data_IF_766538255320
#
_entry.id   IF_766538255320
#
_cell.length_a   1.000
_cell.length_b   1.000
_cell.length_c   1.000
_cell.angle_alpha   90.00
_cell.angle_beta   90.00
_cell.angle_gamma   90.00
#
_symmetry.space_group_name_H-M   'P 1'
#
loop_
_entity.id
_entity.type
_entity.pdbx_description
1 polymer ?
#
# COMPACT_ATOMS: atom_id res chain seq x y z
N UNK A 1 0.85 -2.08 -10.02
CA UNK A 1 1.25 -0.66 -10.20
C UNK A 1 0.66 0.01 -9.27
N UNK A 2 -0.57 0.76 -10.03
CA UNK A 2 -1.04 1.93 -9.23
C UNK A 2 -1.72 1.86 -7.90
N UNK A 3 -2.27 0.08 -7.47
CA UNK A 3 -2.32 0.00 -6.12
C UNK A 3 -1.42 -0.31 -4.91
N UNK A 4 -0.43 -0.89 -5.73
CA UNK A 4 0.75 -1.08 -5.02
C UNK A 4 1.98 -0.36 -4.75
N UNK A 5 2.13 0.71 -5.75
CA UNK A 5 3.22 1.50 -6.13
C UNK A 5 3.03 3.20 -5.63
N UNK A 6 1.55 3.21 -6.27
CA UNK A 6 1.20 5.07 -5.89
C UNK A 6 -0.04 4.96 -4.77
N UNK A 7 -0.81 3.95 -4.50
CA UNK A 7 -1.67 3.58 -3.10
C UNK A 7 -2.43 4.59 -3.41
N UNK A 8 -2.88 5.21 -4.53
CA UNK A 8 -3.72 6.76 -4.91
C UNK A 8 -4.14 6.11 -6.57
N UNK A 9 -5.38 6.41 -7.00
CA UNK A 9 -5.98 6.26 -8.42
C UNK A 9 -6.18 7.46 -8.99
N UNK A 10 -5.14 8.26 -8.78
CA UNK A 10 -4.68 9.68 -9.10
C UNK A 10 -5.04 9.89 -10.69
N UNK A 11 -5.31 10.44 -11.37
CA UNK A 11 -5.58 10.22 -13.17
C UNK A 11 -4.51 10.09 -14.13
N UNK A 12 -3.26 11.55 -13.15
CA UNK A 12 -2.61 12.22 -13.76
C UNK A 12 -1.25 10.99 -14.35
N UNK A 13 -0.82 10.31 -13.79
CA UNK A 13 -0.10 9.51 -14.07
C UNK A 13 -0.79 7.90 -15.06
N UNK A 14 -2.07 7.82 -14.53
CA UNK A 14 -2.65 6.78 -15.51
C UNK A 14 -2.46 6.52 -17.11
N UNK A 15 -2.74 7.64 -17.15
CA UNK A 15 -2.39 7.54 -19.26
C UNK A 15 -1.32 7.34 -19.84
N UNK A 16 -0.15 7.63 -18.70
CA UNK A 16 1.51 7.42 -19.06
C UNK A 16 1.45 6.04 -19.22
N UNK A 17 1.16 5.07 -17.87
CA UNK A 17 1.28 3.65 -17.72
C UNK A 17 0.72 2.56 -18.56
N UNK A 18 -0.46 3.60 -18.94
CA UNK A 18 -1.39 2.73 -20.00
C UNK A 18 -0.95 3.31 -21.26
N UNK A 19 -0.23 4.03 -21.82
CA UNK A 19 0.58 4.21 -23.11
C UNK A 19 1.78 3.30 -23.15
N UNK A 20 2.49 3.14 -22.08
CA UNK A 20 3.65 2.57 -21.92
C UNK A 20 3.38 0.84 -21.86
N UNK A 21 2.33 0.64 -21.28
CA UNK A 21 1.78 -1.14 -21.00
C UNK A 21 1.16 -1.15 -22.70
N UNK A 22 0.86 -0.24 -23.42
CA UNK A 22 0.08 -0.96 -24.58
C UNK A 22 1.16 -0.99 -25.56
N UNK A 23 2.58 0.07 -25.95
CA UNK A 23 3.04 0.15 -26.96
C UNK A 23 4.34 -1.36 -26.44
N UNK A 24 4.55 -1.64 -25.36
CA UNK A 24 5.17 -2.81 -24.93
C UNK A 24 4.27 -4.19 -25.28
N UNK A 25 2.97 -3.87 -25.76
CA UNK A 25 1.92 -5.44 -25.45
C UNK A 25 1.92 -5.43 -27.41
N UNK A 26 2.12 -4.35 -27.90
CA UNK A 26 1.93 -4.09 -29.29
C UNK A 26 3.22 -4.17 -29.57
N UNK A 27 4.60 -4.36 -29.01
CA UNK A 27 5.93 -4.43 -29.98
C UNK A 27 6.01 -6.10 -29.30
N UNK A 28 5.59 -6.64 -28.47
CA UNK A 28 5.62 -8.21 -27.88
C UNK A 28 4.88 -9.00 -28.92
N UNK A 29 3.41 -8.31 -29.27
CA UNK A 29 2.64 -9.19 -30.45
C UNK A 29 2.85 -8.74 -31.64
N UNK A 30 3.63 -8.14 -32.14
CA UNK A 30 4.49 -7.63 -33.51
C UNK A 30 5.33 -8.70 -33.92
N UNK A 31 6.16 -9.02 -32.70
CA UNK A 31 7.29 -9.47 -32.79
C UNK A 31 7.34 -11.65 -32.60
N UNK A 32 6.39 -11.84 -31.46
CA UNK A 32 5.88 -13.04 -31.00
C UNK A 32 5.03 -13.23 -31.64
N UNK A 33 4.05 -12.35 -31.96
CA UNK A 33 2.09 -12.77 -32.33
C UNK A 33 1.76 -13.25 -30.88
N UNK A 34 0.70 -14.38 -31.39
CA UNK A 34 -0.36 -14.54 -29.77
C UNK A 34 -0.08 -15.67 -29.00
N UNK A 35 0.28 -15.10 -27.99
CA UNK A 35 1.35 -16.02 -27.31
C UNK A 35 0.13 -15.73 -25.44
N UNK A 36 -0.68 -16.08 -25.22
CA UNK A 36 -1.75 -15.60 -24.21
C UNK A 36 -0.40 -16.58 -23.10
N UNK A 37 -0.74 -15.95 -21.65
CA UNK A 37 0.27 -16.81 -20.91
C UNK A 37 -0.23 -17.76 -20.27
N UNK A 38 -2.01 -18.43 -20.16
CA UNK A 38 -2.79 -19.89 -20.08
C UNK A 38 -3.30 -19.66 -21.31
N UNK A 39 -2.96 -20.98 -21.96
CA UNK A 39 -4.50 -21.55 -22.82
C UNK A 39 -5.29 -22.10 -21.54
N UNK A 40 -6.39 -21.77 -21.73
CA UNK A 40 -7.37 -22.72 -21.15
C UNK A 40 -9.13 -23.36 -21.93
N UNK A 41 -9.45 -24.25 -21.75
CA UNK A 41 -10.66 -24.60 -22.28
C UNK A 41 -11.91 -23.78 -21.99
N UNK A 42 -12.63 -23.38 -22.61
CA UNK A 42 -13.47 -22.93 -22.50
C UNK A 42 -14.64 -23.49 -21.60
N UNK A 43 -14.60 -22.22 -20.08
CA UNK A 43 -15.29 -22.48 -18.63
C UNK A 43 -16.61 -22.49 -18.67
N UNK A 44 -17.72 -23.07 -19.69
CA UNK A 44 -18.81 -23.54 -19.87
C UNK A 44 -19.55 -24.17 -18.76
N UNK A 45 -20.98 -23.92 -18.03
CA UNK A 45 -21.53 -25.25 -17.43
C UNK A 45 -20.75 -25.12 -15.58
N UNK A 46 -20.54 -24.12 -15.45
CA UNK A 46 -20.34 -23.62 -13.80
C UNK A 46 -21.01 -24.28 -12.94
N UNK A 47 -21.17 -25.32 -11.81
CA UNK A 47 -21.86 -25.49 -11.08
C UNK A 47 -21.82 -24.58 -10.08
N UNK A 48 -23.36 -24.59 -9.41
CA UNK A 48 -23.26 -23.66 -8.07
C UNK A 48 -22.16 -24.03 -6.94
N UNK A 49 -22.06 -25.27 -6.88
CA UNK A 49 -21.90 -25.83 -5.58
C UNK A 49 -19.97 -25.75 -5.76
N UNK A 50 -19.33 -25.12 -6.12
CA UNK A 50 -18.33 -24.56 -6.55
C UNK A 50 -18.16 -23.17 -5.37
N UNK A 51 -19.05 -22.46 -5.30
CA UNK A 51 -19.00 -21.20 -4.04
C UNK A 51 -19.04 -21.58 -3.14
N UNK A 52 -19.52 -23.00 -2.56
CA UNK A 52 -19.44 -23.44 -1.19
C UNK A 52 -17.91 -23.63 -0.84
N UNK A 53 -17.46 -23.81 -1.76
CA UNK A 53 -15.88 -24.52 -1.75
C UNK A 53 -14.67 -23.15 -1.99
N UNK A 54 -14.96 -22.16 -2.76
CA UNK A 54 -14.43 -21.09 -3.17
C UNK A 54 -14.00 -20.63 -1.88
N UNK A 55 -14.47 -20.40 -0.45
CA UNK A 55 -13.88 -19.65 0.24
C UNK A 55 -12.87 -20.39 1.17
N UNK A 56 -12.82 -22.06 1.31
CA UNK A 56 -12.19 -22.73 1.72
C UNK A 56 -10.53 -22.72 0.98
N UNK A 57 -10.96 -22.76 -0.51
CA UNK A 57 -9.80 -22.28 -1.64
C UNK A 57 -8.62 -21.11 -0.76
N UNK A 58 -9.66 -20.01 -1.53
CA UNK A 58 -9.09 -18.51 -1.00
C UNK A 58 -8.90 -18.84 0.07
N UNK A 59 -9.21 -19.29 1.58
CA UNK A 59 -8.67 -19.39 2.94
C UNK A 59 -7.40 -20.32 2.93
N UNK A 60 -7.44 -21.40 2.02
CA UNK A 60 -5.94 -21.97 2.24
C UNK A 60 -4.59 -21.43 0.88
N UNK A 61 -5.45 -20.94 -0.02
CA UNK A 61 -4.48 -20.24 -0.72
C UNK A 61 -3.62 -18.93 -0.26
N UNK A 62 -4.28 -18.00 0.33
CA UNK A 62 -4.40 -17.14 1.10
C UNK A 62 -3.14 -17.32 2.34
N UNK A 63 -3.57 -18.59 3.56
CA UNK A 63 -2.53 -18.86 4.50
C UNK A 63 -1.18 -18.99 3.77
N UNK A 64 -0.89 -20.47 2.47
CA UNK A 64 -0.41 -20.20 2.01
C UNK A 64 0.76 -19.59 1.64
N UNK A 65 0.30 -18.37 1.21
CA UNK A 65 1.05 -16.62 0.54
C UNK A 65 1.58 -16.14 1.97
N UNK A 66 0.66 -16.37 2.89
CA UNK A 66 1.54 -16.15 4.41
C UNK A 66 2.58 -16.38 4.62
N UNK A 67 2.72 -17.81 5.11
CA UNK A 67 3.71 -18.75 5.03
C UNK A 67 4.82 -18.15 4.35
N UNK A 68 4.59 -17.90 3.08
CA UNK A 68 5.35 -17.47 2.07
C UNK A 68 6.59 -16.34 2.74
N UNK A 69 5.53 -15.82 2.68
CA UNK A 69 6.10 -14.11 3.43
C UNK A 69 6.70 -14.27 4.49
N UNK A 70 6.14 -15.10 5.79
CA UNK A 70 6.69 -14.99 7.24
C UNK A 70 7.96 -16.04 6.84
N UNK A 71 7.83 -16.88 5.88
CA UNK A 71 8.67 -18.20 5.60
C UNK A 71 10.20 -17.02 5.32
N UNK A 72 9.82 -16.42 4.58
CA UNK A 72 10.60 -15.90 3.74
C UNK A 72 11.77 -14.46 4.23
N UNK A 73 10.52 -14.00 5.05
CA UNK A 73 11.44 -12.65 5.88
C UNK A 73 11.72 -13.10 7.09
N UNK A 74 11.41 -14.22 7.48
CA UNK A 74 12.03 -14.94 9.29
C UNK A 74 13.79 -15.49 8.57
N UNK A 75 13.48 -16.29 8.00
CA UNK A 75 14.93 -16.80 7.27
C UNK A 75 15.21 -16.10 7.04
N UNK A 76 15.00 -14.79 5.91
CA UNK A 76 16.32 -13.84 5.34
C UNK A 76 16.96 -13.05 6.75
N UNK A 77 15.95 -12.66 7.44
CA UNK A 77 16.67 -11.95 8.81
C UNK A 77 17.61 -13.02 9.33
N UNK A 78 17.46 -13.79 8.99
CA UNK A 78 18.56 -14.89 10.31
C UNK A 78 19.88 -14.76 8.88
N UNK A 79 19.69 -15.19 7.87
CA UNK A 79 20.87 -15.31 6.69
C UNK A 79 21.69 -14.04 6.62
N UNK A 80 20.98 -12.67 6.88
CA UNK A 80 21.52 -11.28 6.74
C UNK A 80 22.37 -11.20 8.10
N UNK A 81 22.30 -11.63 9.28
CA UNK A 81 22.62 -11.28 10.57
C UNK A 81 23.90 -12.52 10.46
N UNK A 82 23.33 -13.59 10.21
CA UNK A 82 24.64 -14.71 10.43
C UNK A 82 26.10 -14.04 10.15
N UNK A 83 27.45 -14.47 10.45
CA UNK A 83 28.74 -14.21 9.95
C UNK A 83 29.30 -15.73 9.87
N UNK A 84 29.06 -16.69 8.99
CA UNK A 84 29.54 -17.94 9.35
C UNK A 84 29.90 -17.77 7.82
N UNK A 85 29.36 -17.82 6.87
CA UNK A 85 29.27 -17.72 5.47
C UNK A 85 29.23 -16.38 4.84
N UNK A 86 30.68 -16.12 3.80
CA UNK A 86 30.50 -14.76 3.06
C UNK A 86 28.79 -14.86 1.97
N UNK A 87 28.37 -13.45 2.08
CA UNK A 87 27.48 -13.30 1.87
C UNK A 87 27.13 -13.88 0.27
N UNK A 88 28.45 -13.61 -0.74
CA UNK A 88 28.53 -14.05 -2.16
C UNK A 88 27.98 -15.65 -2.23
N UNK A 89 27.96 -16.75 -1.24
CA UNK A 89 27.72 -17.99 -1.19
C UNK A 89 26.67 -18.01 -0.46
N UNK A 90 26.36 -17.68 -0.47
CA UNK A 90 25.01 -17.60 0.02
C UNK A 90 23.33 -17.88 -0.76
N UNK A 91 23.71 -17.54 -2.00
CA UNK A 91 22.81 -17.64 -3.36
C UNK A 91 23.05 -19.37 -3.76
N UNK A 92 24.48 -20.06 -3.60
CA UNK A 92 24.71 -20.95 -3.96
C UNK A 92 24.16 -22.62 -2.88
N UNK A 93 23.83 -21.83 -1.93
CA UNK A 93 23.17 -22.28 -0.88
C UNK A 93 21.92 -22.53 -0.92
N UNK A 94 21.39 -21.37 -1.43
CA UNK A 94 19.68 -21.68 -1.38
C UNK A 94 19.58 -22.35 -2.61
N UNK A 95 20.22 -22.34 -3.93
CA UNK A 95 20.20 -22.58 -5.11
C UNK A 95 20.40 -24.47 -4.88
N UNK A 96 21.13 -24.80 -4.14
CA UNK A 96 21.39 -26.44 -3.90
C UNK A 96 20.28 -27.21 -3.06
N UNK A 97 19.82 -26.05 -2.17
CA UNK A 97 18.41 -26.20 -1.62
C UNK A 97 17.54 -26.39 -2.29
N UNK A 98 17.15 -25.78 -3.52
CA UNK A 98 16.01 -25.79 -4.59
C UNK A 98 16.13 -26.66 -5.41
N UNK A 99 17.47 -27.09 -5.98
CA UNK A 99 17.75 -28.23 -6.54
C UNK A 99 17.89 -29.67 -5.87
N UNK A 100 17.93 -29.79 -4.95
CA UNK A 100 17.82 -30.99 -4.02
C UNK A 100 16.38 -31.47 -3.76
N UNK A 101 15.19 -29.89 -3.54
CA UNK A 101 14.07 -30.14 -3.28
C UNK A 101 13.68 -30.16 -4.92
N UNK A 102 14.06 -29.84 -5.74
CA UNK A 102 13.27 -30.04 -7.16
C UNK A 102 13.79 -31.49 -7.89
N UNK A 103 14.60 -31.87 -7.67
CA UNK A 103 15.40 -33.17 -8.45
C UNK A 103 14.45 -34.40 -7.58
N UNK A 104 14.80 -34.27 -6.38
CA UNK A 104 13.48 -35.21 -5.58
C UNK A 104 12.44 -35.46 -5.91
N UNK A 105 11.79 -34.50 -5.99
CA UNK A 105 10.33 -33.97 -6.48
C UNK A 105 9.93 -34.53 -8.13
N UNK A 106 11.19 -34.60 -8.71
CA UNK A 106 11.18 -34.98 -10.40
C UNK A 106 11.09 -36.28 -10.15
N UNK A 107 11.81 -37.10 -9.58
CA UNK A 107 12.72 -38.19 -9.67
C UNK A 107 10.90 -39.31 -9.26
N UNK A 108 10.34 -38.48 -8.00
CA UNK A 108 9.02 -38.83 -7.58
C UNK A 108 7.83 -39.20 -8.45
N UNK A 109 7.83 -37.64 -9.30
CA UNK A 109 6.27 -37.34 -9.83
C UNK A 109 6.24 -37.44 -11.39
N UNK A 110 7.70 -36.81 -12.15
CA UNK A 110 8.35 -36.67 -13.32
C UNK A 110 7.73 -35.31 -13.32
N UNK A 111 7.61 -34.07 -12.29
CA UNK A 111 7.36 -32.63 -12.70
C UNK A 111 8.13 -32.26 -12.59
N UNK A 112 8.59 -30.87 -13.08
CA UNK A 112 9.23 -29.68 -12.99
C UNK A 112 8.88 -28.21 -11.99
N UNK A 113 7.73 -28.41 -11.68
CA UNK A 113 6.91 -27.63 -11.45
C UNK A 113 8.10 -26.32 -10.25
N UNK A 114 8.61 -27.46 -9.48
CA UNK A 114 9.40 -26.54 -8.70
C UNK A 114 10.73 -25.35 -8.68
N UNK A 115 10.79 -25.77 -10.06
CA UNK A 115 12.24 -25.30 -11.04
C UNK A 115 11.26 -23.94 -11.86
N UNK A 116 12.24 -23.24 -12.19
CA UNK A 116 11.53 -21.65 -12.95
C UNK A 116 10.11 -21.33 -12.56
N UNK A 117 9.10 -21.15 -13.09
CA UNK A 117 8.09 -20.18 -12.78
C UNK A 117 7.25 -21.70 -12.74
N UNK A 118 7.37 -22.29 -13.52
CA UNK A 118 6.16 -23.90 -13.35
C UNK A 118 5.15 -23.85 -13.78
N UNK A 119 5.02 -22.68 -15.02
CA UNK A 119 3.83 -22.65 -15.52
C UNK A 119 3.51 -23.59 -16.60
N UNK A 120 3.89 -24.46 -16.87
CA UNK A 120 3.91 -25.77 -17.99
C UNK A 120 2.83 -26.74 -16.75
N UNK A 121 3.33 -26.93 -15.44
CA UNK A 121 2.76 -28.04 -14.61
C UNK A 121 1.40 -26.71 -14.42
N UNK A 122 0.98 -25.58 -13.48
CA UNK A 122 -0.13 -25.07 -13.45
C UNK A 122 -1.19 -25.30 -14.64
N UNK A 123 -0.80 -24.77 -15.96
CA UNK A 123 -1.20 -24.54 -16.95
C UNK A 123 -1.67 -26.33 -17.20
N UNK A 124 -1.18 -27.27 -17.16
CA UNK A 124 -1.62 -28.63 -16.97
C UNK A 124 -2.33 -28.87 -15.80
N UNK A 125 -2.19 -28.64 -14.84
CA UNK A 125 -3.34 -28.28 -13.76
C UNK A 125 -4.69 -27.52 -14.07
N UNK A 126 -4.94 -26.42 -14.98
CA UNK A 126 -5.99 -25.71 -15.47
C UNK A 126 -6.64 -26.28 -16.42
N UNK A 127 -5.64 -27.30 -17.20
CA UNK A 127 -6.20 -27.99 -18.37
C UNK A 127 -6.91 -29.08 -17.88
N UNK A 128 -6.97 -29.53 -16.54
CA UNK A 128 -7.30 -30.88 -15.73
C UNK A 128 -6.77 -31.96 -16.09
N UNK A 129 -5.45 -31.68 -16.76
CA UNK A 129 -4.52 -32.91 -17.51
C UNK A 129 -3.54 -33.13 -16.33
N UNK A 130 -3.58 -33.02 -14.94
CA UNK A 130 -2.80 -32.81 -13.49
C UNK A 130 -3.18 -34.02 -12.39
N UNK A 131 -2.70 -34.58 -11.97
CA UNK A 131 -2.66 -35.40 -10.19
C UNK A 131 -3.43 -34.11 -9.09
N UNK A 132 -3.76 -34.16 -8.87
CA UNK A 132 -4.35 -33.65 -7.49
C UNK A 132 -3.39 -33.32 -6.44
N UNK A 133 -3.07 -34.75 -6.26
CA UNK A 133 -2.27 -35.14 -5.08
C UNK A 133 -0.80 -34.57 -5.47
N UNK A 134 -0.40 -34.91 -6.75
CA UNK A 134 1.01 -33.98 -6.97
C UNK A 134 0.90 -32.17 -6.97
N UNK A 135 -0.06 -32.11 -7.15
CA UNK A 135 -0.43 -30.71 -7.07
C UNK A 135 0.17 -30.16 -5.52
N UNK A 136 -0.83 -30.65 -4.30
CA UNK A 136 -0.36 -30.52 -2.99
C UNK A 136 1.04 -30.83 -2.98
N UNK A 137 2.05 -31.91 -3.61
CA UNK A 137 3.14 -32.00 -3.13
C UNK A 137 3.83 -30.52 -3.44
N UNK A 138 3.79 -30.38 -4.58
CA UNK A 138 4.36 -29.21 -5.09
C UNK A 138 4.26 -28.30 -4.55
N UNK A 139 3.13 -27.51 -3.98
CA UNK A 139 2.79 -26.15 -3.02
C UNK A 139 3.95 -26.59 -1.99
N UNK A 140 4.12 -27.53 -1.52
CA UNK A 140 5.01 -28.40 -0.16
C UNK A 140 6.36 -27.67 -0.47
N UNK A 141 6.54 -28.65 -1.81
CA UNK A 141 8.06 -28.53 -2.26
C UNK A 141 8.82 -27.00 -2.84
N UNK A 142 7.70 -26.45 -3.48
CA UNK A 142 7.96 -24.82 -3.98
C UNK A 142 7.91 -23.83 -3.15
N UNK A 143 7.19 -23.94 -2.17
CA UNK A 143 7.16 -22.96 -1.17
C UNK A 143 8.70 -23.28 -0.30
N UNK A 144 8.81 -24.35 -0.08
CA UNK A 144 10.55 -24.86 0.89
C UNK A 144 11.67 -24.07 -0.38
N UNK A 145 11.25 -24.87 -1.29
CA UNK A 145 12.29 -24.27 -2.28
C UNK A 145 11.93 -22.40 -2.92
N UNK A 146 10.84 -21.75 -2.53
CA UNK A 146 11.35 -20.74 -3.00
C UNK A 146 11.84 -19.34 -1.68
N UNK A 147 11.40 -20.43 -0.61
CA UNK A 147 11.57 -19.38 1.05
C UNK A 147 13.23 -19.47 0.12
N UNK A 148 13.67 -20.71 0.69
CA UNK A 148 15.32 -21.18 0.54
C UNK A 148 15.86 -20.05 -0.66
N UNK A 149 15.59 -20.29 -1.50
CA UNK A 149 16.07 -18.97 -2.84
C UNK A 149 15.97 -17.88 -2.35
N UNK A 150 14.84 -17.58 -1.99
CA UNK A 150 14.91 -16.07 -1.53
C UNK A 150 15.45 -15.34 -0.13
N UNK A 151 15.99 -16.24 0.79
CA UNK A 151 16.11 -15.91 1.96
C UNK A 151 17.71 -16.09 1.93
N UNK A 152 18.15 -16.74 0.91
CA UNK A 152 19.98 -16.71 0.38
C UNK A 152 20.09 -15.87 -0.32
N UNK A 153 19.26 -15.13 -0.86
CA UNK A 153 19.85 -13.77 -1.45
C UNK A 153 19.93 -13.96 -3.05
N UNK A 154 19.01 -15.27 -3.35
CA UNK A 154 18.72 -14.99 -4.92
C UNK A 154 18.20 -13.37 -5.47
N UNK A 155 18.46 -13.46 -6.75
CA UNK A 155 17.44 -12.37 -7.45
C UNK A 155 16.33 -12.99 -7.93
N UNK A 156 15.39 -12.31 -7.59
CA UNK A 156 14.03 -13.16 -8.51
C UNK A 156 12.87 -12.40 -8.23
N UNK A 157 11.75 -12.69 -8.90
CA UNK A 157 10.16 -11.86 -8.18
C UNK A 157 9.22 -12.99 -7.65
N UNK A 158 8.75 -12.52 -6.93
CA UNK A 158 7.52 -12.94 -5.97
C UNK A 158 6.37 -13.45 -6.84
N UNK A 159 5.89 -12.82 -7.92
CA UNK A 159 4.66 -12.92 -8.31
C UNK A 159 4.31 -14.36 -9.38
N UNK A 160 5.69 -14.92 -9.73
CA UNK A 160 4.98 -16.16 -10.64
C UNK A 160 4.98 -16.99 -9.16
N UNK A 161 5.76 -17.27 -8.52
CA UNK A 161 5.30 -18.24 -7.44
C UNK A 161 4.81 -18.13 -6.73
N UNK A 162 3.75 -16.85 -6.47
CA UNK A 162 3.21 -16.56 -5.94
C UNK A 162 1.89 -17.48 -6.58
N UNK A 163 1.83 -17.04 -7.52
CA UNK A 163 0.37 -17.23 -8.66
C UNK A 163 0.54 -18.61 -8.45
N UNK A 164 1.08 -19.73 -8.96
CA UNK A 164 1.95 -21.37 -8.92
C UNK A 164 1.45 -21.56 -7.30
N UNK A 165 1.94 -21.37 -6.32
CA UNK A 165 1.46 -21.83 -4.85
C UNK A 165 -0.19 -21.56 -4.75
N UNK A 166 -0.76 -20.45 -5.49
CA UNK A 166 -2.18 -20.32 -5.09
C UNK A 166 -2.89 -21.37 -5.80
N UNK A 167 -2.88 -21.14 -7.29
CA UNK A 167 -2.90 -22.19 -8.39
C UNK A 167 -3.29 -23.33 -8.08
N UNK A 168 -2.14 -24.13 -7.93
CA UNK A 168 -1.72 -25.62 -7.00
C UNK A 168 -2.44 -25.88 -5.85
N UNK A 169 -2.44 -24.78 -5.14
CA UNK A 169 -3.70 -24.85 -3.80
C UNK A 169 -5.15 -25.28 -4.13
N UNK A 170 -5.58 -24.31 -4.81
CA UNK A 170 -7.23 -24.15 -5.32
C UNK A 170 -7.29 -25.66 -6.05
N UNK A 171 -6.25 -26.43 -6.88
CA UNK A 171 -6.41 -27.31 -7.51
C UNK A 171 -6.43 -28.50 -6.46
N UNK A 172 -5.47 -28.48 -5.99
CA UNK A 172 -5.56 -29.57 -5.17
C UNK A 172 -6.46 -29.63 -4.34
N UNK A 173 -7.19 -28.76 -3.85
CA UNK A 173 -8.20 -28.97 -2.83
C UNK A 173 -9.45 -29.32 -3.51
N UNK A 174 -9.69 -28.22 -4.91
CA UNK A 174 -10.92 -28.83 -5.51
C UNK A 174 -10.94 -30.70 -5.98
N UNK A 175 -9.77 -31.18 -6.30
CA UNK A 175 -9.42 -32.32 -6.22
C UNK A 175 -10.27 -33.51 -5.04
N UNK A 176 -9.37 -32.50 -3.90
CA UNK A 176 -10.01 -33.27 -2.33
C UNK A 176 -11.08 -33.29 -2.00
N UNK A 177 -12.24 -31.75 -2.94
CA UNK A 177 -13.63 -31.62 -1.63
C UNK A 177 -14.48 -32.72 -3.12
N UNK A 178 -13.45 -33.17 -4.55
CA UNK A 178 -14.68 -33.83 -5.61
C UNK A 178 -14.40 -34.82 -4.89
N UNK A 179 -13.67 -35.34 -3.76
CA UNK A 179 -14.17 -37.00 -3.13
C UNK A 179 -15.38 -37.13 -2.44
N UNK A 180 -16.65 -35.60 -2.03
CA UNK A 180 -17.65 -36.24 -1.79
C UNK A 180 -18.50 -35.01 -2.16
N UNK A 181 -18.16 -33.94 -3.11
CA UNK A 181 -19.02 -32.85 -3.91
C UNK A 181 -18.39 -33.19 -5.27
N UNK A 182 -19.76 -33.31 -6.19
CA UNK A 182 -19.44 -33.99 -7.36
C UNK A 182 -19.25 -32.75 -8.18
N UNK A 183 -17.87 -32.18 -8.40
CA UNK A 183 -17.16 -30.91 -8.81
C UNK A 183 -16.90 -30.92 -10.41
N UNK A 184 -17.44 -30.15 -11.71
CA UNK A 184 -17.18 -30.82 -12.92
C UNK A 184 -15.63 -29.94 -12.99
N UNK A 185 -14.85 -30.89 -14.07
CA UNK A 185 -13.89 -30.21 -14.63
C UNK A 185 -14.05 -28.51 -14.67
N UNK A 186 -14.65 -27.77 -14.92
CA UNK A 186 -14.84 -26.56 -15.18
C UNK A 186 -14.74 -25.62 -13.45
N UNK A 187 -15.55 -26.34 -12.61
CA UNK A 187 -15.23 -25.44 -11.23
C UNK A 187 -14.25 -26.00 -10.65
N UNK A 188 -13.02 -27.07 -10.66
CA UNK A 188 -11.46 -27.10 -10.76
C UNK A 188 -11.17 -25.66 -11.32
N UNK A 189 -11.54 -25.77 -12.31
CA UNK A 189 -10.39 -24.45 -12.94
C UNK A 189 -11.03 -22.52 -11.92
N UNK A 190 -11.98 -22.83 -11.97
CA UNK A 190 -12.62 -21.97 -11.03
C UNK A 190 -11.72 -21.74 -9.87
N UNK A 191 -11.66 -22.56 -9.30
CA UNK A 191 -11.05 -23.06 -7.58
C UNK A 191 -9.57 -22.40 -7.70
N UNK A 192 -8.95 -23.50 -8.79
CA UNK A 192 -7.37 -23.09 -9.29
C UNK A 192 -7.61 -21.00 -9.27
N UNK A 193 -7.68 -20.86 -10.48
CA UNK A 193 -7.66 -19.64 -10.59
C UNK A 193 -8.06 -18.72 -9.40
N UNK A 194 -8.82 -18.43 -8.59
CA UNK A 194 -9.18 -18.59 -7.06
C UNK A 194 -7.73 -18.23 -6.42
N UNK A 195 -7.17 -19.81 -5.98
CA UNK A 195 -6.39 -19.98 -5.25
C UNK A 195 -5.03 -19.11 -5.81
N UNK A 196 -4.69 -18.93 -7.15
CA UNK A 196 -4.05 -17.53 -8.06
C UNK A 196 -4.42 -16.71 -7.71
N UNK A 197 -5.38 -15.90 -7.72
CA UNK A 197 -5.89 -14.45 -7.11
C UNK A 197 -5.67 -13.73 -5.10
N UNK A 198 -5.79 -15.07 -4.40
CA UNK A 198 -5.90 -15.03 -3.10
C UNK A 198 -4.91 -15.40 -2.88
N UNK A 199 -3.63 -16.24 -3.16
CA UNK A 199 -2.36 -16.20 -2.60
C UNK A 199 -1.71 -14.66 -2.53
N UNK A 200 -1.44 -14.65 -4.25
CA UNK A 200 -1.27 -12.98 -4.92
C UNK A 200 -1.29 -11.92 -3.52
N UNK A 201 -2.98 -11.84 -4.08
CA UNK A 201 -3.54 -10.74 -3.14
C UNK A 201 -3.41 -10.52 -1.64
N UNK A 202 -2.77 -11.71 -1.10
CA UNK A 202 -2.22 -11.57 0.28
C UNK A 202 -0.95 -11.39 0.56
N UNK A 203 -0.08 -11.77 -0.85
CA UNK A 203 1.43 -11.51 -0.24
C UNK A 203 1.94 -10.40 -0.26
N UNK A 204 1.13 -9.73 -1.71
CA UNK A 204 1.09 -8.47 -2.40
C UNK A 204 0.52 -6.82 -1.66
N UNK A 205 -0.85 -7.25 -1.05
CA UNK A 205 -1.53 -6.36 -0.70
C UNK A 205 -2.69 -5.74 -1.54
N UNK A 206 -2.65 -5.90 -2.94
CA UNK A 206 -3.22 -5.28 -3.66
C UNK A 206 -4.36 -6.21 -4.41
N UNK A 207 -5.10 -6.75 -3.78
CA UNK A 207 -5.74 -8.00 -3.89
C UNK A 207 -7.07 -7.75 -5.36
N UNK A 208 -7.33 -6.53 -5.49
CA UNK A 208 -7.75 -6.12 -6.81
C UNK A 208 -7.41 -6.27 -8.14
N UNK A 209 -5.96 -5.84 -7.81
CA UNK A 209 -4.31 -5.93 -8.90
C UNK A 209 -4.49 -6.98 -9.29
N UNK A 210 -4.56 -7.82 -7.82
CA UNK A 210 -4.33 -9.85 -8.06
C UNK A 210 -5.42 -10.72 -9.25
N UNK A 211 -6.68 -10.00 -8.47
CA UNK A 211 -8.02 -10.58 -9.27
C UNK A 211 -7.63 -9.94 -10.82
N UNK A 212 -7.59 -9.11 -10.93
CA UNK A 212 -7.64 -8.76 -12.29
C UNK A 212 -6.51 -9.07 -13.18
N UNK A 213 -5.14 -9.59 -12.76
CA UNK A 213 -4.29 -10.26 -13.37
C UNK A 213 -4.72 -11.74 -13.41
N UNK A 214 -4.97 -12.41 -12.70
CA UNK A 214 -5.37 -13.53 -13.03
C UNK A 214 -6.63 -13.35 -14.54
N UNK A 215 -8.08 -12.70 -13.64
CA UNK A 215 -8.33 -12.68 -15.13
C UNK A 215 -7.64 -12.69 -16.60
N UNK A 216 -7.29 -11.28 -16.71
CA UNK A 216 -6.70 -11.49 -17.46
C UNK A 216 -5.59 -12.05 -18.13
N UNK A 217 -4.63 -12.92 -17.31
CA UNK A 217 -4.10 -14.17 -17.79
C UNK A 217 -4.76 -15.36 -18.44
N UNK A 218 -6.19 -15.57 -17.30
CA UNK A 218 -6.97 -16.57 -17.98
C UNK A 218 -8.17 -16.29 -19.10
N UNK A 219 -8.03 -14.49 -19.53
CA UNK A 219 -9.31 -14.33 -21.09
C UNK A 219 -10.84 -15.02 -20.38
N UNK A 220 -11.07 -15.04 -19.11
CA UNK A 220 -12.51 -16.07 -18.92
C UNK A 220 -13.27 -15.11 -17.82
N UNK A 221 -14.42 -14.43 -18.68
CA UNK A 221 -15.43 -13.69 -17.35
C UNK A 221 -16.00 -14.75 -16.68
N UNK A 222 -16.43 -15.93 -16.93
CA UNK A 222 -17.22 -16.90 -16.03
C UNK A 222 -16.31 -17.12 -14.44
N UNK A 223 -15.16 -16.55 -14.45
CA UNK A 223 -14.93 -17.16 -13.45
C UNK A 223 -14.15 -15.96 -12.61
N UNK A 224 -15.04 -13.95 -12.69
CA UNK A 224 -14.64 -13.50 -11.98
C UNK A 224 -15.58 -13.27 -10.57
N UNK A 225 -17.05 -13.77 -10.43
CA UNK A 225 -17.56 -13.85 -9.35
C UNK A 225 -16.87 -14.83 -7.93
N UNK A 226 -16.14 -16.13 -8.52
CA UNK A 226 -15.07 -16.32 -7.48
C UNK A 226 -14.07 -15.48 -7.74
N UNK A 227 -13.30 -15.01 -8.44
CA UNK A 227 -12.19 -14.29 -7.84
C UNK A 227 -12.48 -12.68 -6.74
N UNK A 228 -13.71 -12.41 -6.74
CA UNK A 228 -14.07 -11.67 -5.91
C UNK A 228 -14.91 -12.23 -4.57
N UNK A 229 -14.73 -13.08 -4.33
CA UNK A 229 -15.39 -13.94 -3.24
C UNK A 229 -13.69 -14.39 -2.82
N UNK A 230 -12.56 -14.36 -3.49
CA UNK A 230 -11.54 -15.09 -3.32
C UNK A 230 -10.59 -13.89 -2.44
N UNK A 231 -11.23 -12.66 -3.46
CA UNK A 231 -9.93 -11.57 -3.05
C UNK A 231 -10.45 -10.94 -1.55
N UNK A 232 -12.18 -10.95 -1.34
CA UNK A 232 -12.66 -10.63 0.07
C UNK A 232 -11.55 -11.46 1.25
N UNK A 233 -11.98 -12.59 1.19
CA UNK A 233 -11.13 -13.45 1.86
C UNK A 233 -9.61 -13.33 2.16
N UNK A 234 -8.85 -12.95 0.87
CA UNK A 234 -7.43 -12.64 0.80
C UNK A 234 -6.96 -11.41 1.50
N UNK A 235 -8.03 -10.46 1.46
CA UNK A 235 -7.59 -9.11 1.97
C UNK A 235 -8.12 -9.65 3.46
N UNK A 236 -9.11 -9.92 3.92
CA UNK A 236 -8.83 -10.46 5.79
C UNK A 236 -8.30 -11.65 6.19
N UNK A 237 -7.26 -12.38 4.90
CA UNK A 237 -6.64 -13.05 6.12
C UNK A 237 -4.89 -11.97 5.89
N UNK A 238 -5.03 -11.47 4.80
CA UNK A 238 -3.58 -10.35 4.44
C UNK A 238 -4.15 -9.14 5.69
N UNK A 239 -4.75 -8.87 5.87
CA UNK A 239 -5.10 -8.15 7.49
C UNK A 239 -4.44 -8.45 8.88
N UNK A 240 -4.25 -10.18 9.34
CA UNK A 240 -3.74 -10.70 10.00
C UNK A 240 -1.99 -10.79 10.03
N UNK A 241 -1.69 -10.50 8.76
CA UNK A 241 -0.31 -10.47 8.71
C UNK A 241 0.05 -9.54 9.07
N UNK A 242 -0.25 -8.46 9.74
CA UNK A 242 0.77 -7.17 10.18
C UNK A 242 0.37 -5.95 9.38
N UNK A 243 0.77 -4.79 9.71
CA UNK A 243 1.10 -3.63 8.51
C UNK A 243 1.71 -3.86 7.43
N UNK A 244 3.08 -4.47 7.14
CA UNK A 244 3.76 -3.95 6.04
C UNK A 244 2.95 -5.58 5.14
N UNK A 245 2.88 -4.99 3.61
CA UNK A 245 3.38 -5.90 2.14
C UNK A 245 4.72 -6.60 2.77
N UNK A 246 4.33 -7.12 1.47
CA UNK A 246 6.17 -8.85 1.12
C UNK A 246 7.29 -7.50 0.72
N UNK A 247 6.75 -6.32 0.37
CA UNK A 247 7.73 -5.26 -0.46
C UNK A 247 8.17 -4.11 0.51
N UNK A 248 7.23 -4.09 0.99
CA UNK A 248 7.83 -2.68 2.42
C UNK A 248 8.72 -3.40 3.39
N UNK A 249 7.96 -4.61 3.47
CA UNK A 249 8.73 -5.46 4.50
C UNK A 249 10.50 -5.84 4.43
N UNK A 250 10.26 -6.22 3.13
CA UNK A 250 11.87 -6.32 2.48
C UNK A 250 12.55 -5.09 2.89
N UNK A 251 12.14 -3.64 2.31
CA UNK A 251 12.56 -2.41 2.54
C UNK A 251 13.23 -2.19 3.58
N UNK A 252 12.27 -2.36 4.75
CA UNK A 252 12.67 -2.55 6.20
C UNK A 252 13.27 -3.05 6.69
N UNK A 253 14.19 -4.23 6.13
CA UNK A 253 14.99 -5.58 6.65
C UNK A 253 16.17 -4.67 5.79
N UNK A 254 15.84 -4.22 5.08
CA UNK A 254 17.19 -3.33 4.01
C UNK A 254 18.49 -2.04 5.02
N UNK A 255 17.04 -1.90 6.42
CA UNK A 255 17.15 -0.45 6.38
C UNK A 255 16.48 0.98 6.01
N UNK A 256 15.99 0.91 4.72
CA UNK A 256 14.87 1.43 4.28
C UNK A 256 13.86 2.34 4.97
N UNK A 257 13.97 3.82 5.62
CA UNK A 257 12.64 4.58 6.14
C UNK A 257 11.46 4.53 5.49
N UNK A 258 10.29 3.76 5.42
CA UNK A 258 9.48 4.12 4.89
C UNK A 258 8.19 5.16 5.24
N UNK A 259 8.19 6.08 4.59
CA UNK A 259 7.73 7.74 4.72
C UNK A 259 6.29 7.33 4.06
N UNK A 260 5.64 6.73 4.20
CA UNK A 260 4.06 6.59 3.72
C UNK A 260 3.24 7.88 4.29
N UNK A 261 3.37 9.06 3.45
CA UNK A 261 2.14 10.23 3.92
C UNK A 261 0.88 9.66 3.30
N UNK A 262 0.17 9.03 4.11
CA UNK A 262 -1.41 8.28 3.94
C UNK A 262 -2.28 9.85 3.81
N UNK A 263 -2.43 10.42 2.78
CA UNK A 263 -3.60 11.49 2.35
C UNK A 263 -5.11 10.73 3.34
N UNK A 264 -5.23 12.06 4.64
CA UNK A 264 -6.27 11.77 4.85
C UNK A 264 -7.63 11.37 4.51
N UNK A 265 -8.51 10.04 4.58
CA UNK A 265 -9.66 9.27 3.97
C UNK A 265 -10.11 9.69 3.47
N UNK A 266 -10.97 11.21 3.46
CA UNK A 266 -11.04 12.36 2.68
C UNK A 266 -10.43 13.05 2.25
N UNK A 267 -9.42 13.49 1.68
CA UNK A 267 -8.39 14.43 0.89
C UNK A 267 -9.49 15.46 0.37
N UNK A 268 -10.50 15.79 -0.53
CA UNK A 268 -11.28 16.41 -0.35
C UNK A 268 -11.80 17.03 0.46
N UNK A 269 -12.57 16.48 1.94
CA UNK A 269 -13.48 17.19 2.46
C UNK A 269 -12.35 17.99 3.57
N UNK A 270 -11.09 17.20 3.79
CA UNK A 270 -9.52 17.95 4.38
C UNK A 270 -9.56 19.38 3.94
N UNK A 271 -9.29 19.48 2.51
CA UNK A 271 -9.20 20.56 1.37
C UNK A 271 -10.02 21.39 1.23
N UNK A 272 -11.33 20.84 1.09
CA UNK A 272 -12.42 22.21 0.86
C UNK A 272 -12.97 22.70 2.44
N UNK A 273 -12.41 22.10 3.56
CA UNK A 273 -12.70 22.44 5.33
C UNK A 273 -12.64 24.18 4.96
N UNK A 274 -13.50 24.93 5.82
CA UNK A 274 -12.98 26.51 5.93
C UNK A 274 -12.36 26.40 6.78
N UNK A 275 -11.47 27.40 6.65
CA UNK A 275 -10.38 27.98 7.88
C UNK A 275 -10.84 28.37 9.26
N UNK A 276 -12.41 28.95 8.98
CA UNK A 276 -12.95 28.93 10.39
C UNK A 276 -13.16 28.11 11.23
N UNK A 277 -13.60 26.72 10.57
CA UNK A 277 -13.76 25.71 11.41
C UNK A 277 -12.56 25.18 12.14
N UNK A 278 -11.31 25.49 11.83
CA UNK A 278 -9.71 24.67 12.24
C UNK A 278 -9.16 26.26 13.04
N UNK A 279 -10.13 27.29 12.83
CA UNK A 279 -9.13 28.61 13.36
C UNK A 279 -9.52 29.15 14.99
N UNK A 280 -8.46 29.49 15.73
CA UNK A 280 -8.57 29.65 17.39
C UNK A 280 -9.70 30.72 17.16
N UNK A 281 -10.65 31.04 17.69
CA UNK A 281 -11.53 32.20 17.59
C UNK A 281 -11.07 33.07 18.54
N UNK A 282 -10.35 32.80 19.57
CA UNK A 282 -10.03 33.59 20.31
C UNK A 282 -8.46 34.10 20.83
N UNK A 283 -8.21 34.69 19.34
CA UNK A 283 -6.56 35.40 20.03
C UNK A 283 -6.16 36.15 20.79
N UNK A 284 -4.28 36.11 20.96
CA UNK A 284 -4.90 37.45 22.47
C UNK A 284 -4.14 38.13 20.75
N UNK A 285 -4.56 39.68 21.14
CA UNK A 285 -4.41 40.50 20.21
C UNK A 285 -3.43 41.75 21.48
N UNK A 286 -2.51 42.20 20.33
CA UNK A 286 -2.21 43.94 21.33
C UNK A 286 -2.89 44.92 20.32
N UNK A 287 -3.67 45.98 20.95
CA UNK A 287 -3.90 47.09 20.39
C UNK A 287 -2.73 47.91 20.03
N UNK A 288 -1.79 48.29 20.84
CA UNK A 288 -0.79 49.30 20.37
C UNK A 288 0.63 48.42 21.30
N UNK A 289 1.74 49.33 20.75
CA UNK A 289 2.74 49.25 21.25
C UNK A 289 3.32 49.76 22.45
N UNK A 290 2.73 50.04 23.44
CA UNK A 290 2.80 50.60 24.61
C UNK A 290 4.04 49.52 25.81
N UNK A 291 5.14 50.15 26.25
CA UNK A 291 5.26 48.76 27.06
C UNK A 291 4.56 48.82 28.20
N UNK A 292 3.65 48.90 28.63
CA UNK A 292 2.44 48.09 29.63
C UNK A 292 1.70 47.28 29.00
N UNK A 293 0.89 47.77 27.87
CA UNK A 293 0.57 46.37 26.98
C UNK A 293 1.31 45.14 26.61
N UNK A 294 2.49 45.42 26.41
CA UNK A 294 3.36 44.17 26.05
C UNK A 294 3.61 43.76 27.21
N UNK A 295 4.43 43.84 28.13
CA UNK A 295 4.82 43.32 29.57
C UNK A 295 3.48 42.36 29.77
N UNK A 296 2.01 43.23 29.93
CA UNK A 296 1.01 42.34 30.35
C UNK A 296 0.57 41.53 29.26
N UNK A 297 0.91 41.44 27.68
CA UNK A 297 1.03 40.34 27.05
C UNK A 297 1.51 39.18 27.44
N UNK A 298 2.92 39.73 27.38
CA UNK A 298 4.19 38.41 26.96
C UNK A 298 4.10 37.69 28.81
N UNK A 299 3.57 38.27 29.82
CA UNK A 299 3.31 37.72 31.14
C UNK A 299 2.35 37.11 31.12
N UNK A 300 1.04 37.43 30.57
CA UNK A 300 -0.31 36.46 31.09
C UNK A 300 0.01 35.28 30.11
N UNK A 301 0.27 35.46 28.89
CA UNK A 301 0.53 34.55 27.64
C UNK A 301 1.76 33.88 27.05
N UNK A 302 2.40 32.91 26.86
CA UNK A 302 3.32 32.14 26.63
C UNK A 302 3.45 31.52 25.26
N UNK A 303 2.61 33.00 24.28
CA UNK A 303 2.61 32.81 22.68
C UNK A 303 4.19 33.58 22.30
N UNK A 304 4.30 33.12 21.35
CA UNK A 304 5.58 33.24 20.44
C UNK A 304 5.60 34.70 19.56
N UNK A 305 4.53 34.87 19.45
CA UNK A 305 3.79 36.07 17.92
C UNK A 305 2.32 36.25 18.84
N UNK A 306 2.18 37.73 18.33
CA UNK A 306 1.27 38.75 19.04
C UNK A 306 0.88 39.06 17.64
N UNK A 307 -0.15 38.89 17.10
CA UNK A 307 -0.87 40.19 16.11
C UNK A 307 -1.54 41.38 16.48
N UNK A 308 -0.52 42.59 15.61
CA UNK A 308 -0.81 43.92 16.19
C UNK A 308 -2.07 43.98 15.37
N UNK A 309 -3.42 45.07 16.00
CA UNK A 309 -4.51 45.05 15.47
C UNK A 309 -4.64 46.73 15.79
N UNK A 310 -4.67 47.85 14.37
CA UNK A 310 -4.82 48.83 14.95
C UNK A 310 -6.77 48.69 14.37
N UNK A 311 -7.20 50.20 14.33
CA UNK A 311 -8.31 50.89 14.28
C UNK A 311 -9.00 50.11 12.57
N UNK A 312 -7.97 50.28 12.11
CA UNK A 312 -7.98 50.07 10.40
C UNK A 312 -8.01 48.40 10.26
N UNK A 313 -7.81 47.61 11.32
CA UNK A 313 -7.44 46.63 10.75
C UNK A 313 -5.89 45.57 11.22
N UNK A 314 -5.43 44.91 11.08
CA UNK A 314 -4.39 43.82 11.00
C UNK A 314 -3.12 44.63 10.46
N UNK A 315 -2.24 45.28 11.14
CA UNK A 315 -1.30 46.02 11.08
C UNK A 315 -0.01 45.22 10.85
N UNK A 316 0.54 43.64 11.91
CA UNK A 316 1.05 42.89 11.62
C UNK A 316 1.54 42.52 12.45
N UNK A 317 2.47 41.25 12.66
CA UNK A 317 2.73 40.32 13.81
C UNK A 317 4.34 40.59 14.44
N UNK A 318 4.01 40.88 15.98
CA UNK A 318 5.14 41.25 16.89
C UNK A 318 5.54 39.59 17.72
N UNK A 319 6.91 39.48 17.55
CA UNK A 319 7.17 38.60 18.02
C UNK A 319 7.91 38.35 19.58
N UNK A 320 7.44 37.68 20.37
CA UNK A 320 7.67 37.40 22.15
C UNK A 320 9.31 38.00 22.16
N UNK A 321 9.98 37.46 21.62
CA UNK A 321 11.59 38.10 21.51
C UNK A 321 12.02 39.35 21.49
N UNK A 322 11.09 39.64 20.09
CA UNK A 322 11.28 40.99 19.94
C UNK A 322 10.45 42.44 21.06
N UNK A 323 9.91 41.80 21.65
CA UNK A 323 9.15 42.63 22.27
C UNK A 323 9.98 42.69 23.81
N UNK A 324 10.65 41.04 23.99
CA UNK A 324 11.58 41.50 25.49
C UNK A 324 12.53 42.27 25.06
N UNK A 325 13.10 41.88 23.75
CA UNK A 325 14.31 43.39 23.59
C UNK A 325 13.74 44.63 23.54
N UNK A 326 12.95 44.73 23.40
CA UNK A 326 12.39 46.16 23.11
C UNK A 326 12.54 46.78 24.33
N UNK A 327 11.16 45.91 25.78
CA UNK A 327 11.29 46.24 26.91
C UNK A 327 12.73 46.57 27.91
N UNK A 328 13.35 45.88 27.38
CA UNK A 328 14.99 45.81 27.67
C UNK A 328 15.61 47.28 27.52
N UNK A 329 15.52 47.44 26.31
CA UNK A 329 16.64 48.31 25.61
C UNK A 329 15.82 49.87 25.45
N UNK A 330 14.94 49.77 25.58
CA UNK A 330 13.75 51.46 25.98
C UNK A 330 13.12 51.34 24.80
N UNK A 331 12.95 50.70 23.78
CA UNK A 331 12.90 50.80 22.20
C UNK A 331 11.47 49.84 22.22
N UNK A 332 11.29 50.55 20.54
CA UNK A 332 9.38 49.81 20.30
C UNK A 332 9.87 48.69 19.37
N UNK A 333 9.23 47.33 19.42
CA UNK A 333 9.51 46.13 19.11
C UNK A 333 9.75 46.65 17.51
N UNK A 334 10.53 45.49 17.08
CA UNK A 334 10.28 45.44 15.03
C UNK A 334 8.81 44.69 15.02
N UNK A 335 8.28 44.36 13.26
CA UNK A 335 7.12 44.20 13.79
C UNK A 335 7.39 43.91 12.10
N UNK A 336 6.74 42.34 12.15
CA UNK A 336 6.75 41.56 10.61
C UNK A 336 5.28 41.17 10.16
N UNK A 337 5.12 41.46 8.31
CA UNK A 337 4.02 41.65 7.82
C UNK A 337 2.82 40.86 8.08
N UNK A 338 2.05 40.59 8.48
CA UNK A 338 0.81 40.30 8.71
C UNK A 338 0.48 39.32 7.38
N UNK A 339 0.35 37.93 7.43
CA UNK A 339 -0.40 37.23 6.37
C UNK A 339 -2.15 36.85 6.71
N UNK A 340 -3.04 37.41 5.89
CA UNK A 340 -4.09 37.48 6.67
C UNK A 340 -5.34 36.56 5.72
N UNK A 341 -6.49 35.51 5.64
CA UNK A 341 -7.18 35.00 4.89
C UNK A 341 -8.71 35.18 5.39
N UNK A 342 -9.47 34.61 4.45
CA UNK A 342 -10.99 35.32 4.57
C UNK A 342 -11.81 33.56 5.57
N UNK A 343 -12.35 34.03 6.60
CA UNK A 343 -13.16 32.68 7.36
C UNK A 343 -13.63 31.57 6.51
N UNK A 344 -14.19 31.88 5.31
CA UNK A 344 -14.18 31.21 4.07
C UNK A 344 -13.70 29.98 3.66
N UNK A 345 -11.92 30.93 3.12
CA UNK A 345 -11.46 30.36 2.67
C UNK A 345 -11.03 29.01 2.82
N UNK A 346 -10.84 28.26 1.87
CA UNK A 346 -10.53 26.53 2.61
C UNK A 346 -9.00 26.52 2.83
N UNK A 347 -8.72 25.14 3.63
CA UNK A 347 -6.97 24.55 4.02
C UNK A 347 -6.46 24.63 2.60
N UNK A 348 -6.84 24.46 1.29
CA UNK A 348 -5.94 24.44 0.29
C UNK A 348 -5.73 25.69 -0.03
N UNK A 349 -6.42 26.29 -0.16
CA UNK A 349 -6.66 28.04 -0.50
C UNK A 349 -5.25 28.59 0.47
N UNK A 350 -5.48 28.12 1.46
CA UNK A 350 -4.43 29.02 2.64
C UNK A 350 -2.92 28.20 3.00
N UNK A 351 -3.15 26.81 2.37
CA UNK A 351 -1.86 26.63 2.60
C UNK A 351 -0.80 26.87 1.93
N UNK A 352 -0.31 27.77 1.13
CA UNK A 352 0.48 28.17 0.20
C UNK A 352 0.97 30.10 1.44
N UNK A 353 -0.39 30.46 2.32
CA UNK A 353 -0.50 31.57 3.10
C UNK A 353 0.59 30.95 4.10
N UNK A 354 1.12 29.81 4.74
CA UNK A 354 2.04 29.41 5.60
C UNK A 354 3.29 29.08 5.12
N UNK A 355 3.52 29.33 3.96
CA UNK A 355 4.73 29.50 3.56
C UNK A 355 5.42 30.70 3.48
N UNK A 356 4.35 31.41 3.20
CA UNK A 356 4.89 33.22 2.92
C UNK A 356 5.00 33.69 4.12
N UNK A 357 4.29 33.13 5.54
CA UNK A 357 4.25 33.66 6.59
C UNK A 357 5.30 33.06 7.59
N UNK A 358 6.55 34.85 7.84
CA UNK A 358 7.15 34.66 8.69
C UNK A 358 7.62 33.89 10.11
N UNK A 359 5.80 34.16 10.62
CA UNK A 359 5.53 33.84 11.56
C UNK A 359 5.31 32.06 11.98
N UNK A 360 4.60 31.69 11.23
CA UNK A 360 3.86 30.16 10.77
C UNK A 360 2.48 30.04 11.41
N UNK A 361 1.68 31.46 11.02
CA UNK A 361 1.04 32.27 11.52
C UNK A 361 -0.14 32.89 10.60
N UNK A 362 -1.43 32.82 10.27
CA UNK A 362 -2.00 32.98 9.42
C UNK A 362 -3.39 34.06 10.55
N UNK A 363 -3.40 35.04 9.98
CA UNK A 363 -4.72 35.78 10.83
C UNK A 363 -5.98 35.92 9.92
N UNK A 364 -6.37 35.37 10.68
CA UNK A 364 -8.33 35.15 10.00
C UNK A 364 -9.34 36.51 10.13
N UNK A 365 -9.21 36.94 9.11
CA UNK A 365 -9.78 38.38 8.99
C UNK A 365 -11.13 38.59 8.06
N UNK A 366 -11.75 39.02 8.63
CA UNK A 366 -13.77 39.73 7.52
C UNK A 366 -12.68 40.90 6.19
N UNK A 367 -13.47 41.19 5.23
CA UNK A 367 -12.78 42.33 4.37
C UNK A 367 -13.35 43.68 5.16
N UNK A 368 -14.34 43.60 6.32
CA UNK A 368 -14.52 45.08 7.08
C UNK A 368 -12.85 45.04 8.34
N UNK A 369 -12.10 44.37 7.79
CA UNK A 369 -10.42 44.41 8.71
C UNK A 369 -11.64 43.83 9.90
N UNK A 370 -12.20 43.18 10.49
CA UNK A 370 -12.53 42.74 12.10
C UNK A 370 -11.57 41.28 11.49
N UNK A 371 -10.87 41.00 12.91
CA UNK A 371 -10.34 39.70 13.05
C UNK A 371 -10.75 38.68 13.61
N UNK A 372 -11.34 38.07 12.85
CA UNK A 372 -12.06 36.23 13.63
C UNK A 372 -11.04 35.36 14.39
N UNK A 373 -10.35 35.41 14.16
CA UNK A 373 -9.02 34.22 15.09
C UNK A 373 -7.53 34.68 13.96
N UNK A 374 -6.81 33.48 14.57
CA UNK A 374 -5.68 32.95 13.68
C UNK A 374 -5.64 31.47 13.56
N UNK A 375 -4.45 30.84 13.29
CA UNK A 375 -4.46 30.07 12.47
C UNK A 375 -2.96 29.68 12.64
N UNK A 376 -2.65 28.59 12.95
CA UNK A 376 -1.17 28.08 13.24
C UNK A 376 -0.96 26.54 12.13
N UNK A 377 -0.09 26.79 12.47
CA UNK A 377 0.19 24.95 11.61
C UNK A 377 0.23 23.65 12.79
N UNK A 378 0.34 24.51 13.84
CA UNK A 378 -0.33 23.25 14.60
C UNK A 378 -1.73 23.10 14.64
N UNK A 379 -2.35 24.11 14.91
CA UNK A 379 -4.06 23.80 14.18
C UNK A 379 -4.44 23.33 13.38
N UNK A 380 -3.70 23.50 12.29
CA UNK A 380 -3.70 22.53 10.98
C UNK A 380 -3.49 20.73 11.33
N UNK A 381 -2.45 20.80 12.05
CA UNK A 381 -1.95 19.30 12.19
C UNK A 381 -3.18 18.57 14.03
N UNK A 382 -3.48 19.52 14.46
CA UNK A 382 -4.36 19.38 15.63
C UNK A 382 -5.93 18.44 14.61
N UNK A 383 -6.52 19.65 13.55
CA UNK A 383 -7.60 18.88 12.78
C UNK A 383 -7.32 18.16 12.14
N UNK A 384 -6.58 17.69 11.19
CA UNK A 384 -5.83 16.45 11.11
C UNK A 384 -5.66 15.41 11.40
N UNK A 385 -4.88 15.33 12.53
CA UNK A 385 -5.66 14.25 13.49
C UNK A 385 -6.61 13.74 13.97
N UNK A 386 -7.64 14.76 14.69
CA UNK A 386 -9.10 14.49 14.71
C UNK A 386 -10.00 14.08 13.65
N UNK A 387 -9.60 14.23 12.53
CA UNK A 387 -10.20 13.59 11.24
C UNK A 387 -9.98 12.26 11.13
N UNK A 388 -8.61 11.36 11.63
CA UNK A 388 -8.08 10.48 11.28
C UNK A 388 -8.54 9.76 12.88
N UNK A 389 -9.13 10.22 13.77
CA UNK A 389 -9.45 9.31 15.06
C UNK A 389 -11.06 9.08 14.68
#
# INVERSE_FOLDING_TARGET
AIEEVIGDLNSRFLGRVVLASVIGAFVVYGILGRQPAFALPAVENVSWLHYAVVPAVALLAATVGLLFQRGTLRLRSRMIRQKRVPFWLLPLIGALITWTIGVTLFISTGKTGVFGLGYQDLSSALNNLFDWRVAGLLVAAKLAATIASYSFGACGGIFAPSLFLGGMSGYFLGGLFNLWLPLTPADRIVLSAVGMSACLGAIVRAPLTSMLIVFEMTHQFSLVPGLLIGMIISQAVARSAGPLNFYDALLVQDGHELHKVRPPLDLQSWQNLPISAIANPKPVILPDLLPETLKKAVSAHPYAFFPLIGEQGVRGIVGRAEILSALSAGGTPQMVPAVTCHPDQTVREVGNKFIESPANMVVVARETGEVVGIVTLHDLIRAQAAMQS
#
